data_IF_713419686474
#
_entry.id   IF_713419686474
#
_cell.length_a   1.000
_cell.length_b   1.000
_cell.length_c   1.000
_cell.angle_alpha   90.00
_cell.angle_beta   90.00
_cell.angle_gamma   90.00
#
_symmetry.space_group_name_H-M   'P 1'
#
loop_
_entity.id
_entity.type
_entity.pdbx_description
1 polymer ?
#
# COMPACT_ATOMS: atom_id res chain seq x y z
N UNK A 1 7.06 11.65 12.27
CA UNK A 1 5.96 11.58 11.40
C UNK A 1 5.68 9.85 11.67
N UNK A 2 4.74 9.91 11.36
CA UNK A 2 3.95 8.44 11.17
C UNK A 2 3.59 8.14 9.59
N UNK A 3 3.68 6.62 9.34
CA UNK A 3 3.39 6.48 7.68
C UNK A 3 2.96 5.40 7.95
N UNK A 4 2.06 4.90 6.87
CA UNK A 4 1.33 3.68 6.59
C UNK A 4 1.27 3.28 5.02
N UNK A 5 1.65 1.98 4.92
CA UNK A 5 0.99 1.65 3.17
C UNK A 5 -0.49 0.95 3.17
N UNK A 6 -0.96 1.63 2.92
CA UNK A 6 -2.64 0.91 2.12
C UNK A 6 -2.50 0.59 1.06
N UNK A 7 -2.13 -0.44 0.06
CA UNK A 7 -2.70 -1.12 -0.82
C UNK A 7 -3.00 -2.62 -1.11
N UNK A 8 -3.39 -2.38 -2.28
CA UNK A 8 -3.81 -3.89 -2.72
C UNK A 8 -4.12 -4.38 -4.37
N UNK A 9 -4.91 -5.87 -4.08
CA UNK A 9 -5.30 -6.01 -5.02
C UNK A 9 -6.17 -4.97 -5.97
N UNK A 10 -6.90 -4.68 -7.12
CA UNK A 10 -8.01 -4.69 -7.82
C UNK A 10 -9.31 -4.79 -7.62
N UNK A 11 -9.00 -6.53 -7.08
CA UNK A 11 -9.93 -7.39 -7.10
C UNK A 11 -10.44 -7.42 -5.83
N UNK A 12 -10.25 -6.94 -4.47
CA UNK A 12 -10.50 -6.61 -3.21
C UNK A 12 -12.03 -6.79 -3.16
N UNK A 13 -12.57 -7.79 -2.33
CA UNK A 13 -14.09 -7.65 -2.47
C UNK A 13 -14.76 -6.44 -1.64
N UNK A 14 -15.63 -5.91 -1.59
CA UNK A 14 -16.46 -4.87 -1.45
C UNK A 14 -16.62 -4.57 0.50
N UNK A 15 -16.97 -5.59 1.15
CA UNK A 15 -16.71 -5.63 2.54
C UNK A 15 -15.35 -4.86 2.82
N UNK A 16 -14.23 -5.87 2.35
CA UNK A 16 -12.65 -4.97 2.67
C UNK A 16 -12.79 -3.58 2.19
N UNK A 17 -13.00 -3.48 1.27
CA UNK A 17 -13.36 -2.08 0.43
C UNK A 17 -13.83 -0.90 1.32
N UNK A 18 -14.92 -1.15 1.84
CA UNK A 18 -15.64 -0.71 3.20
C UNK A 18 -14.74 -0.62 4.11
N UNK A 19 -14.26 -1.45 4.50
CA UNK A 19 -13.09 -1.49 5.91
C UNK A 19 -11.95 -0.65 5.80
N UNK A 20 -11.34 -0.69 4.45
CA UNK A 20 -10.14 -0.33 3.91
C UNK A 20 -10.29 1.70 4.02
N UNK A 21 -11.56 1.95 3.84
CA UNK A 21 -11.95 3.59 3.77
C UNK A 21 -12.46 3.70 5.09
N UNK A 22 -12.85 2.73 5.98
CA UNK A 22 -12.99 3.52 7.54
C UNK A 22 -11.68 3.07 7.98
N UNK A 23 -10.89 2.22 7.66
CA UNK A 23 -8.85 2.35 8.32
C UNK A 23 -8.32 3.74 7.37
N UNK A 24 -8.87 3.78 6.38
CA UNK A 24 -8.04 5.57 6.22
C UNK A 24 -8.60 6.59 6.69
N UNK A 25 -9.81 6.55 7.06
CA UNK A 25 -10.04 7.60 7.84
C UNK A 25 -9.20 7.64 8.91
N UNK A 26 -10.21 6.41 10.24
CA UNK A 26 -9.35 6.18 11.08
C UNK A 26 -8.13 6.28 11.54
N UNK A 27 -7.14 5.79 10.46
CA UNK A 27 -5.61 6.23 10.69
C UNK A 27 -5.39 7.71 10.35
N UNK A 28 -5.93 8.40 9.26
CA UNK A 28 -5.98 9.69 9.13
C UNK A 28 -6.35 10.81 10.54
N UNK A 29 -7.20 10.33 11.13
CA UNK A 29 -7.59 10.98 12.75
C UNK A 29 -6.71 11.12 13.41
N UNK A 30 -5.44 9.77 13.32
CA UNK A 30 -4.51 9.73 14.10
C UNK A 30 -3.41 9.96 14.06
N UNK A 31 -3.54 10.63 12.58
CA UNK A 31 -2.21 11.63 12.17
C UNK A 31 -1.27 10.83 11.09
N UNK A 32 -1.24 9.42 10.86
CA UNK A 32 -0.66 8.97 9.94
C UNK A 32 -1.25 9.47 8.92
N UNK A 33 0.39 9.21 8.40
CA UNK A 33 0.43 9.80 6.64
C UNK A 33 0.10 8.45 5.82
N UNK A 34 -0.74 8.20 4.95
CA UNK A 34 -1.08 7.32 3.94
C UNK A 34 0.17 7.53 2.83
N UNK A 35 0.73 6.14 2.52
CA UNK A 35 1.34 5.76 0.90
C UNK A 35 0.43 5.25 0.21
N UNK A 36 0.16 5.03 -0.66
CA UNK A 36 -0.58 4.74 -1.76
C UNK A 36 -0.15 4.84 -2.90
N UNK A 37 -1.15 4.30 -3.82
CA UNK A 37 -0.78 4.03 -5.30
C UNK A 37 -1.70 4.27 -6.25
N UNK A 38 -2.88 4.77 -5.86
CA UNK A 38 -3.81 5.45 -6.66
C UNK A 38 -4.92 4.33 -7.47
N UNK A 39 -4.03 2.79 -7.36
CA UNK A 39 -5.03 1.98 -8.05
C UNK A 39 -6.61 1.56 -7.97
N UNK A 40 -7.28 1.21 -8.51
CA UNK A 40 -8.60 1.08 -8.56
C UNK A 40 -8.87 -0.43 -7.49
N UNK A 41 -9.59 -0.43 -6.51
CA UNK A 41 -9.69 -1.44 -5.35
C UNK A 41 -8.98 -1.06 -4.14
N UNK A 42 -8.52 -1.16 -3.45
CA UNK A 42 -7.73 -1.63 -1.75
C UNK A 42 -7.25 0.30 -1.73
N UNK A 43 -6.30 0.60 -2.88
CA UNK A 43 -5.85 1.87 -3.11
C UNK A 43 -6.67 3.29 -2.70
N UNK A 44 -7.30 2.73 -3.89
CA UNK A 44 -8.66 3.88 -3.48
C UNK A 44 -9.51 4.39 -2.37
N UNK A 45 -9.59 2.88 -2.09
CA UNK A 45 -10.60 2.80 -0.87
C UNK A 45 -9.78 3.44 0.47
N UNK A 46 -8.44 3.35 0.63
CA UNK A 46 -7.56 3.84 1.53
C UNK A 46 -7.80 5.82 1.77
N UNK A 47 -7.43 6.01 -0.14
CA UNK A 47 -7.46 7.22 -0.24
C UNK A 47 -8.37 7.73 0.29
N UNK A 48 -9.87 7.54 -0.41
CA UNK A 48 -11.15 8.20 0.00
C UNK A 48 -11.26 8.22 1.42
N UNK A 49 -11.20 6.96 1.98
CA UNK A 49 -11.27 7.55 3.56
C UNK A 49 -10.24 8.47 3.85
N UNK A 50 -8.62 8.65 3.69
CA UNK A 50 -7.58 10.02 4.27
C UNK A 50 -8.27 11.33 3.71
N UNK A 51 -8.95 11.36 2.62
CA UNK A 51 -9.04 12.44 2.06
C UNK A 51 -10.52 13.02 2.42
N UNK A 52 -11.55 11.82 2.87
CA UNK A 52 -13.11 12.91 3.72
C UNK A 52 -12.39 13.33 4.97
N UNK A 53 -11.57 13.14 5.42
CA UNK A 53 -11.23 13.74 6.87
C UNK A 53 -10.11 14.60 6.14
N UNK A 54 -9.56 14.92 5.29
CA UNK A 54 -8.18 15.84 4.90
C UNK A 54 -6.99 15.67 5.17
N UNK A 55 -7.09 14.74 5.44
CA UNK A 55 -5.90 13.35 6.27
C UNK A 55 -4.53 13.78 5.16
N UNK A 56 -2.95 13.07 5.39
CA UNK A 56 -1.94 13.53 4.90
C UNK A 56 -1.78 12.47 3.77
N UNK A 57 -1.62 12.56 2.65
CA UNK A 57 -1.42 11.26 2.21
C UNK A 57 -0.11 11.57 1.24
N UNK A 58 0.54 10.67 0.78
CA UNK A 58 1.60 10.27 -0.40
C UNK A 58 1.12 9.13 -1.11
N UNK A 59 0.37 9.64 -2.64
CA UNK A 59 0.09 8.97 -3.48
C UNK A 59 1.36 8.63 -4.77
N UNK A 60 2.16 7.67 -4.70
CA UNK A 60 3.16 7.15 -5.52
C UNK A 60 2.48 6.77 -6.96
N UNK A 61 2.87 7.67 -8.28
CA UNK A 61 1.99 7.21 -9.47
C UNK A 61 3.34 6.13 -10.24
N UNK A 62 3.19 5.62 -11.22
CA UNK A 62 4.20 5.11 -12.23
C UNK A 62 3.90 6.42 -12.93
N UNK A 63 2.92 7.05 -13.39
CA UNK A 63 3.64 8.11 -14.68
C UNK A 63 2.60 9.26 -14.29
N UNK A 64 2.49 10.59 -15.06
CA UNK A 64 1.71 11.13 -15.03
C UNK A 64 0.46 11.26 -15.39
N UNK A 65 -0.55 11.11 -14.52
CA UNK A 65 -1.79 11.08 -14.92
C UNK A 65 -2.74 9.69 -14.32
N UNK A 66 -1.70 8.82 -13.90
CA UNK A 66 -2.18 7.25 -13.57
C UNK A 66 -3.56 7.60 -13.18
N UNK A 67 -4.76 6.75 -13.64
CA UNK A 67 -5.69 6.87 -13.08
C UNK A 67 -6.54 8.04 -12.40
N UNK A 68 -6.64 9.24 -13.44
CA UNK A 68 -6.92 10.06 -13.39
C UNK A 68 -6.08 10.81 -12.31
N UNK A 69 -5.01 10.49 -11.39
CA UNK A 69 -4.84 11.38 -10.32
C UNK A 69 -4.29 12.77 -10.49
N UNK A 70 -3.80 13.71 -9.79
CA UNK A 70 -3.40 15.02 -9.82
C UNK A 70 -2.09 14.98 -8.75
N UNK A 71 -1.76 13.98 -8.97
CA UNK A 71 -0.63 13.56 -7.48
C UNK A 71 1.03 13.99 -8.91
N UNK A 72 2.02 14.96 -7.74
CA UNK A 72 3.04 14.72 -8.80
C UNK A 72 4.25 13.94 -8.20
N UNK A 73 3.88 12.88 -7.91
CA UNK A 73 4.73 12.19 -6.84
C UNK A 73 5.22 10.84 -7.79
N UNK A 74 5.94 11.26 -8.75
CA UNK A 74 5.92 9.86 -9.82
C UNK A 74 7.33 9.60 -9.66
N UNK A 75 7.39 8.20 -10.23
CA UNK A 75 8.56 7.23 -9.78
C UNK A 75 9.47 7.82 -11.38
N UNK A 76 10.64 8.81 -10.44
CA UNK A 76 11.73 9.33 -11.34
C UNK A 76 13.21 7.94 -10.87
N UNK A 77 13.24 8.15 -9.94
CA UNK A 77 14.50 7.82 -9.27
C UNK A 77 15.35 6.11 -10.00
N UNK A 78 16.14 5.94 -9.89
CA UNK A 78 16.60 4.98 -10.78
C UNK A 78 16.86 3.80 -9.44
N UNK A 79 16.97 4.27 -8.05
CA UNK A 79 17.50 3.54 -6.85
C UNK A 79 16.00 2.86 -6.74
N UNK A 80 14.59 3.41 -7.24
CA UNK A 80 13.40 3.01 -6.76
C UNK A 80 13.51 1.44 -8.46
N UNK A 81 13.70 1.74 -9.04
CA UNK A 81 13.83 0.68 -9.90
C UNK A 81 15.05 -0.43 -9.66
N UNK A 82 16.25 -0.25 -8.88
CA UNK A 82 17.05 -0.98 -8.85
C UNK A 82 16.97 -1.96 -7.44
N UNK A 83 15.63 -1.37 -6.37
CA UNK A 83 14.96 -1.76 -5.19
C UNK A 83 14.25 -2.47 -6.10
N UNK A 84 13.32 -2.44 -6.82
CA UNK A 84 12.18 -2.58 -7.51
C UNK A 84 12.54 -4.14 -8.17
N UNK A 85 13.72 -4.28 -8.51
CA UNK A 85 14.74 -5.16 -9.42
C UNK A 85 15.45 -6.34 -8.32
N UNK A 86 15.51 -5.95 -7.30
CA UNK A 86 15.96 -6.94 -6.23
C UNK A 86 15.05 -7.79 -5.41
N UNK A 87 14.01 -7.06 -5.76
CA UNK A 87 12.68 -7.92 -5.23
C UNK A 87 11.61 -8.26 -5.86
N UNK A 88 12.03 -8.32 -7.42
CA UNK A 88 11.14 -8.83 -8.28
C UNK A 88 11.65 -10.66 -8.87
N UNK A 89 11.07 -11.55 -8.94
CA UNK A 89 11.47 -12.77 -9.40
C UNK A 89 11.76 -12.87 -10.75
N UNK A 90 10.66 -12.05 -11.71
CA UNK A 90 10.46 -11.97 -12.86
C UNK A 90 10.89 -10.78 -13.37
N UNK A 91 11.61 -9.91 -13.08
CA UNK A 91 11.95 -8.83 -13.35
C UNK A 91 12.20 -8.46 -14.68
N UNK A 92 12.91 -9.42 -15.60
CA UNK A 92 13.52 -9.10 -17.19
C UNK A 92 12.16 -9.44 -17.91
N UNK A 93 11.44 -10.04 -17.66
CA UNK A 93 10.14 -10.64 -18.29
C UNK A 93 9.38 -9.43 -18.15
N UNK A 94 9.31 -8.13 -17.82
CA UNK A 94 8.34 -7.27 -16.99
C UNK A 94 8.15 -6.04 -18.36
N UNK A 95 7.53 -5.59 -19.11
CA UNK A 95 7.14 -4.87 -19.89
C UNK A 95 7.78 -3.24 -19.03
N UNK A 96 7.89 -2.41 -20.24
CA UNK A 96 8.64 -1.14 -19.47
C UNK A 96 7.05 -0.63 -18.32
N UNK A 97 6.13 -0.60 -18.73
CA UNK A 97 5.12 -0.08 -17.95
C UNK A 97 5.09 -0.96 -16.62
N UNK A 98 4.94 -2.00 -16.65
CA UNK A 98 4.92 -3.26 -15.05
C UNK A 98 6.45 -2.84 -14.57
N UNK A 99 7.32 -1.99 -15.06
CA UNK A 99 8.58 -2.08 -13.99
C UNK A 99 7.99 -0.63 -13.23
N UNK A 100 7.54 0.53 -14.23
CA UNK A 100 7.20 1.50 -13.67
C UNK A 100 6.50 1.25 -12.81
N UNK A 101 5.74 0.37 -12.88
CA UNK A 101 4.37 -0.07 -11.43
C UNK A 101 4.83 -0.54 -10.60
N UNK A 102 5.96 -1.53 -10.57
CA UNK A 102 7.02 -2.23 -9.23
C UNK A 102 7.94 -1.39 -8.64
N UNK A 103 8.26 -0.16 -9.36
CA UNK A 103 9.38 0.27 -9.13
C UNK A 103 8.70 1.67 -8.26
N UNK A 104 7.69 2.14 -8.75
CA UNK A 104 6.58 3.07 -7.67
C UNK A 104 6.28 2.44 -6.63
N UNK A 105 6.30 0.73 -6.30
CA UNK A 105 5.91 0.19 -4.92
C UNK A 105 7.45 0.50 -4.14
N UNK A 106 7.93 0.75 -4.47
CA UNK A 106 9.48 0.92 -3.63
C UNK A 106 9.26 1.93 -2.83
N UNK A 107 8.61 3.20 -3.33
CA UNK A 107 8.26 4.66 -2.78
C UNK A 107 6.75 3.86 -2.12
N UNK A 108 6.20 3.33 -2.13
CA UNK A 108 5.05 3.57 -0.90
C UNK A 108 5.60 2.89 0.20
N UNK A 109 6.58 1.70 -0.19
CA UNK A 109 7.15 1.46 1.60
C UNK A 109 7.71 2.07 2.08
N UNK A 110 9.31 2.34 1.04
CA UNK A 110 10.09 3.40 1.61
C UNK A 110 10.60 4.69 1.47
N UNK A 111 8.62 5.22 1.31
CA UNK A 111 9.00 6.92 0.97
C UNK A 111 9.56 7.82 -0.28
N UNK A 112 9.39 9.16 -0.42
CA UNK A 112 9.98 9.38 -1.29
C UNK A 112 11.43 9.04 -1.39
N UNK A 113 12.14 9.40 -0.27
CA UNK A 113 13.87 9.16 -0.62
C UNK A 113 13.95 8.26 -0.39
N UNK A 114 13.51 6.85 -0.15
CA UNK A 114 13.49 5.20 -0.39
C UNK A 114 14.33 5.28 0.78
N UNK A 115 14.34 5.75 2.31
CA UNK A 115 15.13 5.58 3.52
C UNK A 115 13.99 6.06 4.29
N UNK A 116 12.95 6.07 4.48
CA UNK A 116 11.95 6.66 5.21
C UNK A 116 10.82 5.69 5.36
N UNK A 117 11.35 4.08 6.03
CA UNK A 117 10.01 2.95 5.61
C UNK A 117 8.61 3.09 6.30
N UNK A 118 7.91 2.81 5.69
CA UNK A 118 7.01 3.31 6.77
C UNK A 118 6.72 2.27 7.95
N UNK A 119 5.63 2.63 9.08
CA UNK A 119 5.77 1.86 10.12
C UNK A 119 4.82 0.53 9.87
N UNK A 120 4.15 0.30 8.98
CA UNK A 120 3.42 -1.25 8.54
C UNK A 120 2.58 -0.97 7.54
N UNK A 121 2.55 -1.89 6.79
CA UNK A 121 1.30 -2.41 6.00
C UNK A 121 -0.02 -2.62 6.30
N UNK A 122 -0.72 -2.52 5.71
CA UNK A 122 -2.11 -2.80 5.32
C UNK A 122 -2.43 -3.36 4.37
N UNK A 123 -3.03 -4.50 3.90
CA UNK A 123 -3.35 -5.06 2.09
C UNK A 123 -4.50 -5.86 2.29
N UNK A 124 -4.39 -6.42 0.68
CA UNK A 124 -5.32 -7.26 0.83
C UNK A 124 -5.01 -8.07 -0.16
N UNK A 125 -4.74 -9.22 -0.36
CA UNK A 125 -4.03 -10.12 -1.45
C UNK A 125 -5.52 -11.63 -1.23
N UNK A 126 -5.33 -11.98 -2.95
CA UNK A 126 -7.03 -12.86 -2.86
C UNK A 126 -6.04 -14.51 -1.78
N UNK A 127 -6.61 -14.82 -1.18
CA UNK A 127 -6.42 -15.72 0.07
C UNK A 127 -5.26 -15.68 0.60
N UNK A 128 -4.51 -14.38 0.63
CA UNK A 128 -3.29 -13.74 1.62
C UNK A 128 -1.90 -14.35 0.77
N UNK A 129 -2.29 -14.02 -0.10
CA UNK A 129 -1.02 -15.39 -1.19
C UNK A 129 -0.36 -14.47 -1.65
N UNK A 130 1.09 -14.44 -2.09
CA UNK A 130 1.90 -13.38 -2.93
C UNK A 130 1.85 -13.25 -4.13
N UNK A 131 0.62 -12.51 -5.21
CA UNK A 131 -0.02 -12.97 -6.26
C UNK A 131 -0.21 -11.25 -6.60
N UNK A 132 0.23 -11.09 -8.20
CA UNK A 132 0.13 -9.49 -8.42
C UNK A 132 0.79 -8.49 -7.84
N UNK A 133 0.37 -7.39 -8.49
CA UNK A 133 1.34 -6.05 -8.01
C UNK A 133 1.35 -6.11 -6.82
N UNK A 134 0.62 -6.07 -5.70
CA UNK A 134 0.57 -6.01 -4.79
C UNK A 134 1.78 -6.83 -3.89
N UNK A 135 2.30 -7.92 -4.26
CA UNK A 135 3.31 -8.75 -3.74
C UNK A 135 4.12 -7.79 -3.54
N UNK A 136 4.94 -7.25 -4.74
CA UNK A 136 6.30 -6.61 -4.48
C UNK A 136 6.08 -5.51 -3.60
N UNK A 137 5.21 -4.88 -2.89
CA UNK A 137 5.59 -4.40 -2.34
C UNK A 137 5.23 -5.19 -0.82
N UNK A 138 4.54 -6.32 -0.49
CA UNK A 138 4.51 -6.84 0.59
C UNK A 138 6.09 -7.32 0.57
N UNK A 139 7.18 -8.41 -0.69
CA UNK A 139 8.39 -8.51 -0.48
C UNK A 139 9.21 -7.55 -0.27
N UNK A 140 9.23 -6.27 -0.54
CA UNK A 140 10.21 -4.93 0.02
C UNK A 140 9.72 -4.63 1.38
N UNK A 141 8.39 -4.56 1.68
CA UNK A 141 8.54 -4.76 3.22
C UNK A 141 8.80 -5.72 4.10
N UNK A 142 9.02 -7.18 3.92
CA UNK A 142 9.65 -8.13 4.65
C UNK A 142 10.69 -8.15 4.57
N UNK A 143 11.63 -7.79 3.23
CA UNK A 143 13.32 -7.30 3.64
C UNK A 143 13.45 -6.40 4.25
N UNK A 144 12.85 -5.44 4.45
CA UNK A 144 12.93 -4.62 5.66
C UNK A 144 12.37 -4.15 7.15
N UNK A 145 11.88 -5.68 7.47
CA UNK A 145 11.09 -5.97 8.58
C UNK A 145 9.93 -5.32 9.17
N UNK A 146 9.38 -4.60 8.05
CA UNK A 146 8.41 -3.72 8.51
C UNK A 146 7.03 -4.81 8.51
N UNK A 147 5.85 -4.63 9.80
CA UNK A 147 4.73 -5.40 10.15
C UNK A 147 3.80 -5.33 8.79
N UNK A 148 3.25 -6.65 8.50
CA UNK A 148 2.44 -6.65 7.05
C UNK A 148 0.88 -7.26 7.56
N UNK A 149 -0.41 -6.55 7.65
CA UNK A 149 -1.08 -7.11 8.01
C UNK A 149 -2.17 -7.55 6.11
N UNK A 150 -2.17 -8.93 6.29
CA UNK A 150 -3.19 -9.16 4.94
C UNK A 150 -4.52 -9.45 4.90
N UNK A 151 -5.15 -8.33 5.24
CA UNK A 151 -6.65 -8.71 5.23
C UNK A 151 -7.62 -10.26 4.29
N UNK A 152 -6.78 -10.40 3.44
CA UNK A 152 -6.90 -11.99 2.32
C UNK A 152 -6.82 -13.04 3.15
N UNK A 153 -6.02 -13.36 4.37
CA UNK A 153 -5.58 -14.13 5.11
C UNK A 153 -7.04 -14.75 5.80
N UNK A 154 -8.37 -14.30 6.05
CA UNK A 154 -9.03 -14.69 6.49
C UNK A 154 -10.56 -14.21 5.60
N UNK A 155 -11.42 -15.30 5.88
CA UNK A 155 -12.99 -15.09 4.83
C UNK A 155 -13.64 -14.47 5.54
N UNK A 156 -13.97 -14.62 7.01
CA UNK A 156 -14.74 -13.66 7.38
C UNK A 156 -14.30 -12.55 7.97
N UNK A 157 -15.33 -11.38 7.67
CA UNK A 157 -15.55 -9.70 8.10
C UNK A 157 -15.05 -9.63 8.96
N UNK A 158 -15.92 -10.04 10.25
CA UNK A 158 -15.91 -9.85 11.38
C UNK A 158 -14.41 -10.60 12.13
N UNK A 159 -14.15 -11.82 11.92
CA UNK A 159 -12.67 -11.77 12.10
C UNK A 159 -11.57 -10.85 11.36
N UNK A 160 -11.71 -10.61 10.30
CA UNK A 160 -10.80 -9.29 9.82
C UNK A 160 -10.39 -8.26 10.40
N UNK A 161 -11.73 -7.78 11.18
CA UNK A 161 -12.11 -6.71 12.02
C UNK A 161 -11.41 -6.51 13.17
N UNK A 162 -11.25 -8.04 14.02
CA UNK A 162 -10.72 -8.35 15.50
C UNK A 162 -9.06 -8.05 15.44
N UNK A 163 -8.62 -9.24 14.26
CA UNK A 163 -7.30 -9.61 13.55
C UNK A 163 -6.89 -7.60 13.38
N UNK A 164 -7.58 -7.12 12.42
CA UNK A 164 -7.07 -5.64 12.38
C UNK A 164 -6.95 -4.44 13.97
N UNK A 165 -7.84 -4.95 14.55
CA UNK A 165 -7.55 -4.34 15.66
C UNK A 165 -6.22 -4.03 16.16
N UNK A 166 -6.63 -5.75 16.40
CA UNK A 166 -4.98 -6.28 17.45
C UNK A 166 -3.86 -5.90 16.67
N UNK A 167 -4.00 -6.09 15.15
CA UNK A 167 -2.51 -5.56 14.38
C UNK A 167 -2.24 -4.03 14.68
N UNK A 168 -2.86 -3.25 14.94
CA UNK A 168 -2.76 -1.45 14.86
C UNK A 168 -2.82 -1.88 16.37
N UNK A 169 -3.36 -2.25 17.39
CA UNK A 169 -2.93 -2.07 18.85
C UNK A 169 -0.89 -2.32 18.60
N UNK A 170 -0.55 -3.47 18.53
CA UNK A 170 0.52 -3.82 18.54
C UNK A 170 1.22 -3.07 18.10
N UNK A 171 1.24 -2.51 16.87
CA UNK A 171 2.17 -1.33 16.33
C UNK A 171 1.70 0.49 16.44
N UNK A 172 1.47 0.44 18.12
CA UNK A 172 0.91 1.51 18.80
C UNK A 172 -0.02 2.59 18.30
N UNK A 173 -0.60 1.92 17.44
CA UNK A 173 -2.19 2.73 17.00
C UNK A 173 -3.30 2.29 18.63
N UNK A 174 -3.73 3.12 18.79
CA UNK A 174 -4.87 3.17 19.95
C UNK A 174 -6.11 3.66 19.42
#
# INVERSE_FOLDING_TARGET
LNYYTGIGSRKTPIQILKLFTQIGKYLANKNYILRSGHAEGADSAFEYGCTMVNGQKEIYLPWNGFGGSDSTLIVKDSKAYEIAEQHHPYWHNLSQGAKKLQARNSHQVLGLDLNTPTNFVICWTKNGKDQGGTSQAIRIARAYNIPIFNAGCWDDIENVKKKLKLFLMANGVS
#
